data_IF_695419345874
#
_entry.id   IF_695419345874
#
_cell.length_a   1.000
_cell.length_b   1.000
_cell.length_c   1.000
_cell.angle_alpha   90.00
_cell.angle_beta   90.00
_cell.angle_gamma   90.00
#
_symmetry.space_group_name_H-M   'P 1'
#
loop_
_entity.id
_entity.type
_entity.pdbx_description
1 polymer ?
#
# COMPACT_ATOMS: atom_id res chain seq x y z
N UNK A 1 -6.57 -56.23 24.95
CA UNK A 1 -5.60 -55.25 24.63
C UNK A 1 -5.97 -55.10 23.03
N UNK A 2 -6.51 -53.73 22.70
CA UNK A 2 -6.93 -52.86 21.78
C UNK A 2 -6.09 -52.73 20.59
N UNK A 3 -6.23 -53.26 19.10
CA UNK A 3 -5.57 -53.18 18.24
C UNK A 3 -5.80 -51.48 17.61
N UNK A 4 -4.55 -50.82 17.70
CA UNK A 4 -4.64 -49.62 17.27
C UNK A 4 -3.55 -49.38 15.60
N UNK A 5 -5.00 -49.45 15.05
CA UNK A 5 -4.66 -49.35 13.17
C UNK A 5 -3.81 -47.83 12.67
N UNK A 6 -2.84 -48.04 12.05
CA UNK A 6 -1.73 -47.52 11.56
C UNK A 6 -2.17 -46.32 11.09
N UNK A 7 -1.01 -45.23 11.38
CA UNK A 7 -1.33 -43.66 10.98
C UNK A 7 -0.94 -43.53 9.52
N UNK A 8 -1.27 -44.23 8.79
CA UNK A 8 -1.06 -43.83 6.79
C UNK A 8 -2.59 -43.61 6.46
N UNK A 9 -3.77 -44.22 7.08
CA UNK A 9 -4.87 -44.28 6.56
C UNK A 9 -5.67 -42.89 6.31
N UNK A 10 -4.92 -41.67 7.24
CA UNK A 10 -5.35 -40.54 7.39
C UNK A 10 -5.24 -39.45 6.46
N UNK A 11 -4.21 -39.83 6.29
CA UNK A 11 -3.33 -38.73 5.05
C UNK A 11 -3.94 -38.41 3.50
N UNK A 12 -4.46 -39.65 3.10
CA UNK A 12 -5.40 -39.86 1.66
C UNK A 12 -6.51 -39.15 1.21
N UNK A 13 -7.38 -39.10 3.22
CA UNK A 13 -8.57 -38.23 2.92
C UNK A 13 -9.07 -37.23 2.40
N UNK A 14 -7.65 -36.42 3.02
CA UNK A 14 -7.76 -34.89 2.71
C UNK A 14 -8.09 -34.06 1.21
N UNK A 15 -7.36 -35.07 0.45
CA UNK A 15 -6.82 -34.19 -0.65
C UNK A 15 -7.82 -34.33 -1.90
N UNK A 16 -9.11 -35.27 -1.68
CA UNK A 16 -10.27 -35.47 -2.60
C UNK A 16 -11.30 -34.73 -2.10
N UNK A 17 -11.62 -34.41 -1.37
CA UNK A 17 -12.79 -33.55 -0.77
C UNK A 17 -12.74 -31.54 -1.51
N UNK A 18 -11.57 -31.10 -1.96
CA UNK A 18 -11.25 -29.86 -1.93
C UNK A 18 -12.12 -29.36 -3.04
N UNK A 19 -12.15 -30.61 -4.26
CA UNK A 19 -12.33 -30.34 -5.93
C UNK A 19 -14.07 -30.36 -5.91
N UNK A 20 -14.92 -30.65 -4.84
CA UNK A 20 -16.30 -30.46 -4.78
C UNK A 20 -17.03 -29.25 -4.44
N UNK A 21 -16.13 -28.74 -3.66
CA UNK A 21 -16.63 -27.61 -3.52
C UNK A 21 -16.78 -26.19 -4.40
N UNK A 22 -15.78 -26.22 -5.56
CA UNK A 22 -16.03 -25.20 -6.28
C UNK A 22 -16.98 -25.71 -7.65
N UNK A 23 -17.64 -26.45 -7.47
CA UNK A 23 -18.41 -26.43 -8.75
C UNK A 23 -20.35 -26.24 -8.37
N UNK A 24 -20.12 -26.30 -7.43
CA UNK A 24 -22.08 -26.10 -6.39
C UNK A 24 -22.07 -24.97 -6.65
N UNK A 25 -20.96 -23.69 -6.98
CA UNK A 25 -21.55 -22.31 -6.63
C UNK A 25 -21.30 -21.90 -7.75
N UNK A 26 -21.23 -22.62 -9.07
CA UNK A 26 -21.44 -21.75 -10.52
C UNK A 26 -22.57 -22.10 -11.03
N UNK A 27 -23.70 -22.94 -10.23
CA UNK A 27 -25.20 -23.56 -11.06
C UNK A 27 -26.46 -22.17 -10.32
N UNK A 28 -26.12 -21.63 -9.40
CA UNK A 28 -27.01 -21.37 -8.32
C UNK A 28 -27.46 -19.91 -9.16
N UNK A 29 -27.38 -19.10 -10.73
CA UNK A 29 -27.61 -18.06 -11.04
C UNK A 29 -28.59 -17.86 -12.43
N UNK A 30 -28.50 -19.17 -12.70
CA UNK A 30 -29.57 -19.11 -13.76
C UNK A 30 -30.86 -19.53 -13.90
N UNK A 31 -31.59 -19.53 -12.86
CA UNK A 31 -32.85 -19.71 -12.33
C UNK A 31 -34.12 -18.72 -11.49
N UNK A 32 -34.36 -17.42 -12.10
CA UNK A 32 -35.47 -16.85 -12.29
C UNK A 32 -35.88 -15.85 -11.13
N UNK A 33 -36.90 -15.15 -10.92
CA UNK A 33 -37.83 -14.71 -12.14
C UNK A 33 -38.16 -13.33 -12.81
N UNK A 34 -38.76 -13.50 -13.82
CA UNK A 34 -38.84 -12.43 -14.61
C UNK A 34 -40.23 -11.39 -14.26
N UNK A 35 -40.48 -10.55 -14.54
CA UNK A 35 -41.25 -9.63 -14.52
C UNK A 35 -41.99 -8.92 -15.69
N UNK A 36 -42.59 -9.66 -16.26
CA UNK A 36 -43.20 -8.49 -17.93
C UNK A 36 -43.56 -7.44 -17.38
N UNK A 37 -43.72 -6.54 -18.34
CA UNK A 37 -44.72 -5.19 -18.95
C UNK A 37 -44.93 -4.14 -17.49
N UNK A 38 -44.45 -3.00 -17.84
CA UNK A 38 -45.82 -1.96 -18.46
C UNK A 38 -44.84 -0.92 -19.15
N UNK A 39 -45.83 -0.93 -20.61
CA UNK A 39 -45.57 0.14 -21.50
C UNK A 39 -45.96 1.34 -21.31
N UNK A 40 -44.61 2.67 -21.45
CA UNK A 40 -45.30 3.75 -21.01
C UNK A 40 -44.76 4.49 -22.66
N UNK A 41 -45.45 5.83 -23.46
CA UNK A 41 -45.38 5.76 -24.81
C UNK A 41 -44.49 7.16 -24.93
N UNK A 42 -43.87 7.06 -26.21
CA UNK A 42 -42.82 8.14 -26.80
C UNK A 42 -43.50 9.71 -26.65
N UNK A 43 -42.95 10.50 -25.93
CA UNK A 43 -43.47 11.98 -26.33
C UNK A 43 -41.73 12.35 -26.99
N UNK A 44 -41.43 12.64 -28.70
CA UNK A 44 -40.85 13.30 -28.88
C UNK A 44 -41.52 14.78 -28.48
N UNK A 45 -40.34 15.97 -28.49
CA UNK A 45 -40.22 16.92 -27.96
C UNK A 45 -38.76 17.42 -28.64
N UNK A 46 -39.17 18.60 -29.28
CA UNK A 46 -37.94 18.87 -30.49
C UNK A 46 -36.85 19.38 -29.76
N UNK A 47 -35.70 19.21 -30.47
CA UNK A 47 -34.28 20.43 -30.49
C UNK A 47 -34.42 21.59 -29.89
N UNK A 48 -32.90 21.33 -29.02
CA UNK A 48 -31.90 22.26 -29.22
C UNK A 48 -30.38 22.12 -28.94
N UNK A 49 -29.96 22.63 -29.92
CA UNK A 49 -28.39 22.40 -30.18
C UNK A 49 -27.54 23.75 -28.75
N UNK A 50 -26.54 23.10 -29.19
CA UNK A 50 -25.36 23.80 -28.05
C UNK A 50 -25.40 23.86 -26.67
N UNK A 51 -24.57 22.59 -26.20
CA UNK A 51 -23.02 22.68 -25.22
C UNK A 51 -22.92 21.86 -25.47
N UNK A 52 -21.04 21.64 -25.81
CA UNK A 52 -20.04 20.57 -25.67
C UNK A 52 -20.19 20.76 -24.27
N UNK A 53 -20.77 19.58 -23.17
CA UNK A 53 -20.23 19.42 -22.02
C UNK A 53 -19.12 18.61 -21.88
N UNK A 54 -17.76 19.40 -21.61
CA UNK A 54 -16.66 18.61 -21.28
C UNK A 54 -17.06 18.14 -19.98
N UNK A 55 -17.24 16.76 -20.39
CA UNK A 55 -17.27 15.62 -19.30
C UNK A 55 -16.27 15.91 -17.74
N UNK A 56 -15.97 15.96 -16.95
CA UNK A 56 -15.00 16.11 -15.44
C UNK A 56 -14.42 15.03 -15.61
N UNK A 57 -12.99 15.81 -15.81
CA UNK A 57 -12.11 14.96 -15.97
C UNK A 57 -11.88 13.90 -15.12
N UNK A 58 -11.74 12.68 -14.66
CA UNK A 58 -11.71 11.97 -13.46
C UNK A 58 -10.42 12.65 -12.80
N UNK A 59 -10.59 12.36 -11.59
CA UNK A 59 -9.92 13.04 -10.67
C UNK A 59 -8.47 12.31 -11.01
N UNK A 60 -7.48 12.79 -11.35
CA UNK A 60 -6.21 11.91 -11.47
C UNK A 60 -5.86 11.04 -10.13
N UNK A 61 -5.35 9.74 -10.69
CA UNK A 61 -5.12 8.51 -9.78
C UNK A 61 -3.77 9.08 -9.26
N UNK A 62 -3.31 7.93 -8.41
CA UNK A 62 -2.10 8.39 -7.34
C UNK A 62 -0.77 8.21 -8.49
N UNK A 63 0.05 8.88 -8.11
CA UNK A 63 1.18 8.87 -9.44
C UNK A 63 1.68 7.49 -9.23
N UNK A 64 2.28 7.17 -10.88
CA UNK A 64 2.43 5.70 -11.00
C UNK A 64 3.70 5.42 -10.34
N UNK A 65 4.48 4.45 -10.09
CA UNK A 65 5.90 4.17 -9.67
C UNK A 65 6.59 4.31 -10.79
N UNK A 66 7.67 5.27 -10.06
CA UNK A 66 8.72 6.12 -10.76
C UNK A 66 9.39 4.97 -11.62
N UNK A 67 9.63 5.02 -12.91
CA UNK A 67 10.01 3.81 -13.51
C UNK A 67 11.95 3.29 -13.65
N UNK A 68 12.89 4.89 -12.82
CA UNK A 68 13.80 4.17 -12.52
C UNK A 68 14.16 3.68 -11.25
N UNK A 69 12.62 3.36 -10.96
CA UNK A 69 12.75 2.47 -9.60
C UNK A 69 13.82 1.39 -8.90
N UNK A 70 14.19 0.21 -10.35
CA UNK A 70 14.99 -0.83 -10.40
C UNK A 70 13.98 -2.10 -10.73
N UNK A 71 14.56 -3.01 -10.11
CA UNK A 71 13.70 -4.10 -9.81
C UNK A 71 13.79 -4.60 -8.47
N UNK A 72 12.75 -6.10 -8.77
CA UNK A 72 12.69 -6.60 -7.16
C UNK A 72 12.11 -5.89 -6.51
N UNK A 73 11.81 -6.90 -5.16
CA UNK A 73 11.18 -6.57 -3.94
C UNK A 73 11.65 -5.16 -3.58
N UNK A 74 11.14 -4.00 -3.43
CA UNK A 74 11.62 -2.69 -2.59
C UNK A 74 11.03 -1.50 -2.14
N UNK A 75 11.60 -0.85 -1.23
CA UNK A 75 10.67 0.01 -1.12
C UNK A 75 10.78 1.55 -2.04
N UNK A 76 10.15 2.10 -2.56
CA UNK A 76 10.59 3.78 -3.67
C UNK A 76 10.22 3.98 -3.01
N UNK A 77 10.55 5.75 -2.59
CA UNK A 77 10.87 6.54 -2.23
C UNK A 77 11.04 8.16 -3.29
N UNK A 78 10.09 8.63 -3.51
CA UNK A 78 9.96 9.45 -4.12
C UNK A 78 10.54 11.03 -3.78
N UNK A 79 11.23 12.11 -3.98
CA UNK A 79 11.64 13.48 -2.91
C UNK A 79 10.54 14.12 -3.98
N UNK A 80 10.17 14.74 -4.90
CA UNK A 80 9.35 15.50 -5.17
C UNK A 80 8.15 15.15 -5.53
N UNK A 81 7.72 13.65 -5.21
CA UNK A 81 6.25 13.55 -5.15
C UNK A 81 5.44 13.69 -3.44
N UNK A 82 6.97 13.58 -2.73
CA UNK A 82 6.39 13.17 -0.98
C UNK A 82 5.47 11.89 -1.04
N UNK A 83 6.33 10.87 -1.39
CA UNK A 83 5.54 9.52 -2.08
C UNK A 83 6.36 8.25 -1.70
N UNK A 84 5.85 7.42 -0.66
CA UNK A 84 6.48 6.29 -0.70
C UNK A 84 5.00 4.94 -1.77
N UNK A 85 6.46 3.88 -2.48
CA UNK A 85 5.50 2.80 -3.04
C UNK A 85 6.28 1.58 -2.30
N UNK A 86 5.54 0.35 -2.28
CA UNK A 86 5.91 -0.66 -1.77
C UNK A 86 5.40 -1.40 -2.44
N UNK A 87 6.86 -2.36 -3.18
CA UNK A 87 7.13 -3.17 -4.34
C UNK A 87 7.13 -4.55 -3.80
N UNK A 88 6.46 -5.35 -4.42
CA UNK A 88 6.75 -7.05 -4.18
C UNK A 88 7.78 -7.23 -5.29
N UNK A 89 8.18 -8.55 -4.80
CA UNK A 89 9.23 -9.36 -5.86
C UNK A 89 9.37 -9.63 -7.26
N UNK A 90 7.93 -9.33 -7.76
CA UNK A 90 7.01 -9.55 -9.29
C UNK A 90 7.54 -7.93 -9.91
N UNK A 91 7.93 -6.70 -8.85
CA UNK A 91 7.96 -5.82 -9.72
C UNK A 91 6.44 -4.82 -9.55
N UNK A 92 5.72 -5.36 -9.30
CA UNK A 92 4.38 -4.51 -8.95
C UNK A 92 4.20 -3.94 -7.65
N UNK A 93 3.72 -2.65 -7.87
CA UNK A 93 3.34 -1.68 -6.87
C UNK A 93 2.07 -2.68 -6.22
N UNK A 94 2.18 -2.78 -5.20
CA UNK A 94 1.43 -3.27 -3.84
C UNK A 94 0.52 -1.93 -2.82
N UNK A 95 1.38 -1.33 -2.69
CA UNK A 95 0.78 0.10 -2.00
C UNK A 95 1.65 1.45 -2.49
N UNK A 96 1.11 2.58 -2.42
CA UNK A 96 1.52 3.94 -2.42
C UNK A 96 0.69 4.80 -1.38
N UNK A 97 1.68 5.61 -1.06
CA UNK A 97 0.79 6.36 0.06
C UNK A 97 2.05 7.93 0.21
N UNK A 98 1.37 8.85 0.77
CA UNK A 98 2.30 10.32 1.10
C UNK A 98 2.74 10.34 1.90
N UNK A 99 3.82 10.94 2.02
CA UNK A 99 4.47 11.41 3.19
C UNK A 99 5.12 12.78 3.44
N UNK A 100 5.21 12.79 4.88
CA UNK A 100 5.84 14.37 5.23
C UNK A 100 7.01 13.83 5.86
N UNK A 101 8.06 14.55 4.52
CA UNK A 101 9.36 14.37 5.06
C UNK A 101 10.22 15.68 5.78
N UNK A 102 11.05 15.25 6.55
CA UNK A 102 11.17 16.13 7.63
C UNK A 102 12.25 17.31 6.65
N UNK A 103 13.15 18.13 7.21
CA UNK A 103 14.13 19.08 6.89
C UNK A 103 15.25 18.57 6.21
N UNK A 104 15.99 17.53 6.71
CA UNK A 104 17.19 16.94 5.67
C UNK A 104 16.52 15.58 4.96
N UNK A 105 16.51 15.86 3.38
CA UNK A 105 16.57 14.67 2.20
C UNK A 105 17.93 14.05 2.35
N UNK A 106 17.53 12.52 2.51
CA UNK A 106 18.28 11.66 1.82
C UNK A 106 19.07 12.09 0.40
N UNK A 107 20.23 11.51 -0.27
CA UNK A 107 20.21 11.86 -1.68
C UNK A 107 19.65 10.62 -2.50
N UNK A 108 19.23 10.92 -3.76
CA UNK A 108 18.32 9.77 -4.54
C UNK A 108 19.93 8.76 -4.78
N UNK A 109 19.52 7.80 -4.59
CA UNK A 109 20.28 6.40 -4.78
C UNK A 109 19.14 5.00 -3.95
N UNK A 110 20.55 3.71 -3.99
CA UNK A 110 19.97 3.05 -3.53
C UNK A 110 20.57 2.70 -2.06
N UNK A 111 19.56 2.00 -1.36
CA UNK A 111 20.25 1.85 0.27
C UNK A 111 19.23 0.60 1.16
N UNK A 112 19.37 0.18 2.07
CA UNK A 112 19.13 -0.71 2.62
C UNK A 112 18.35 -0.69 3.98
N UNK A 113 17.35 -1.18 4.63
CA UNK A 113 16.99 -0.84 6.04
C UNK A 113 17.96 -1.20 7.02
N UNK A 114 18.63 -0.40 7.54
CA UNK A 114 19.66 -0.90 8.67
C UNK A 114 19.19 -1.06 9.98
N UNK A 115 18.77 -0.49 10.50
CA UNK A 115 18.17 -0.73 11.80
C UNK A 115 16.57 -0.50 11.91
N UNK A 116 15.75 -1.37 12.75
CA UNK A 116 14.40 -1.04 13.20
C UNK A 116 14.15 -0.27 14.69
N UNK A 117 13.52 0.16 15.09
CA UNK A 117 13.27 0.38 16.22
C UNK A 117 11.75 1.13 16.40
N UNK A 118 11.02 -0.52 17.78
CA UNK A 118 9.70 -0.26 17.10
C UNK A 118 8.55 1.14 17.96
N UNK A 119 9.61 1.73 18.96
CA UNK A 119 9.13 2.81 19.49
C UNK A 119 9.76 3.89 19.91
N UNK A 120 10.21 5.08 19.96
CA UNK A 120 11.16 5.96 20.76
C UNK A 120 10.58 7.67 20.64
N UNK A 121 10.84 8.45 20.95
CA UNK A 121 10.68 9.96 21.27
C UNK A 121 11.50 10.23 19.83
N UNK A 122 10.73 11.14 19.11
CA UNK A 122 11.10 11.69 17.67
C UNK A 122 12.33 12.71 18.01
N UNK A 123 12.85 13.28 17.06
CA UNK A 123 13.96 14.46 17.21
C UNK A 123 13.13 15.45 16.69
N UNK A 124 11.29 15.53 16.57
CA UNK A 124 11.05 16.37 16.68
C UNK A 124 9.87 16.56 17.96
N UNK A 125 9.96 15.56 18.95
CA UNK A 125 9.59 15.82 19.89
C UNK A 125 8.62 14.70 20.24
N UNK A 126 7.85 14.49 19.28
CA UNK A 126 6.53 13.41 19.10
C UNK A 126 6.80 11.83 19.10
N UNK A 127 6.31 11.20 20.14
CA UNK A 127 6.38 9.59 20.58
C UNK A 127 5.95 8.64 18.86
N UNK A 128 6.51 8.43 18.53
CA UNK A 128 6.50 7.49 17.34
C UNK A 128 6.80 5.95 17.52
N UNK A 129 6.67 5.55 16.63
CA UNK A 129 6.80 3.75 16.24
C UNK A 129 7.21 3.58 15.16
N UNK A 130 7.38 2.34 14.59
CA UNK A 130 7.96 2.10 13.44
C UNK A 130 8.82 2.61 12.47
N UNK A 131 9.96 2.57 13.41
CA UNK A 131 11.33 3.82 12.86
C UNK A 131 12.16 2.77 12.54
N UNK A 132 12.19 2.88 10.74
CA UNK A 132 13.23 1.94 9.70
C UNK A 132 14.04 2.92 9.69
N UNK A 133 15.56 3.21 10.16
CA UNK A 133 16.56 3.80 9.82
C UNK A 133 16.65 3.22 8.27
N UNK A 134 17.52 3.94 7.77
CA UNK A 134 18.20 3.51 6.00
C UNK A 134 19.46 3.94 5.55
N UNK A 135 19.69 5.45 6.01
CA UNK A 135 21.15 6.44 5.70
C UNK A 135 20.93 7.47 6.77
N UNK A 136 22.17 7.89 6.36
CA UNK A 136 22.62 9.52 7.15
C UNK A 136 23.14 10.53 6.21
N UNK A 137 22.33 11.21 6.40
CA UNK A 137 23.09 12.73 5.72
C UNK A 137 23.05 14.33 6.39
N UNK A 138 24.33 14.56 6.52
CA UNK A 138 25.15 15.06 7.42
C UNK A 138 25.02 15.54 8.56
N UNK A 139 25.30 13.96 9.37
CA UNK A 139 25.08 13.74 10.49
C UNK A 139 23.70 13.71 11.01
N UNK A 140 22.43 13.72 10.09
CA UNK A 140 21.41 13.43 10.75
C UNK A 140 20.67 11.78 10.26
N UNK A 141 20.17 11.05 11.11
CA UNK A 141 19.88 10.03 10.23
C UNK A 141 18.22 10.01 10.00
N UNK A 142 17.95 9.43 9.02
CA UNK A 142 17.27 9.45 7.92
C UNK A 142 16.30 7.99 7.91
N UNK A 143 14.83 8.38 8.45
CA UNK A 143 14.35 7.40 8.88
C UNK A 143 12.63 7.60 8.14
N UNK A 144 12.15 5.94 8.40
CA UNK A 144 10.72 6.05 8.20
C UNK A 144 9.82 5.81 9.46
N UNK A 145 8.93 6.41 9.84
CA UNK A 145 8.12 6.39 10.58
C UNK A 145 6.85 6.94 11.04
N UNK A 146 5.74 6.51 12.09
CA UNK A 146 4.76 7.25 11.90
C UNK A 146 4.40 7.84 13.57
N UNK A 147 4.05 8.92 13.41
CA UNK A 147 2.89 9.10 15.18
C UNK A 147 2.37 8.78 15.58
N UNK A 148 2.49 7.74 17.01
CA UNK A 148 1.38 7.09 17.54
C UNK A 148 0.36 7.10 17.61
N UNK A 149 0.11 8.55 17.85
CA UNK A 149 -1.56 9.50 17.71
C UNK A 149 -1.86 9.46 16.11
N UNK A 150 -0.95 8.66 15.24
CA UNK A 150 -1.30 9.24 13.82
C UNK A 150 -1.24 10.86 13.32
N UNK A 151 -0.96 11.90 14.06
CA UNK A 151 -0.81 13.12 13.69
C UNK A 151 0.38 13.17 12.53
N UNK A 152 0.30 14.15 11.73
CA UNK A 152 1.12 14.61 10.75
C UNK A 152 2.24 15.54 11.90
N UNK A 153 3.62 15.54 11.57
CA UNK A 153 4.55 16.08 12.19
C UNK A 153 4.26 17.40 12.43
N UNK A 154 5.07 18.00 13.37
CA UNK A 154 4.65 19.80 13.72
C UNK A 154 5.68 20.53 12.77
N UNK A 155 5.20 22.01 12.60
CA UNK A 155 6.37 22.76 12.28
C UNK A 155 7.88 22.31 12.68
N UNK A 156 8.84 22.27 11.44
CA UNK A 156 10.15 22.62 11.92
C UNK A 156 11.00 23.32 12.15
N UNK A 157 10.66 24.29 13.18
CA UNK A 157 10.99 25.10 13.46
C UNK A 157 12.44 25.29 13.67
N UNK A 158 13.08 25.50 12.71
CA UNK A 158 14.65 25.86 12.81
C UNK A 158 15.54 24.10 12.97
N UNK A 159 14.68 23.40 13.03
CA UNK A 159 15.44 22.28 13.20
C UNK A 159 15.86 21.29 12.14
N UNK A 160 16.97 20.63 12.13
CA UNK A 160 17.10 19.49 11.47
C UNK A 160 16.43 17.75 11.25
N UNK A 161 15.32 18.16 10.68
CA UNK A 161 14.84 16.72 11.00
C UNK A 161 15.25 15.52 10.12
N UNK A 162 15.64 14.32 10.23
CA UNK A 162 15.72 13.12 8.69
C UNK A 162 14.60 12.31 8.91
N UNK A 163 13.08 12.39 9.67
CA UNK A 163 12.23 11.30 9.94
C UNK A 163 11.18 11.84 8.49
N UNK A 164 11.06 10.53 7.98
CA UNK A 164 10.16 10.65 6.64
C UNK A 164 8.85 10.04 7.51
N UNK A 165 8.33 10.70 7.63
CA UNK A 165 6.36 10.18 8.44
C UNK A 165 5.48 10.11 7.31
N UNK A 166 4.87 9.22 8.13
CA UNK A 166 3.62 9.08 7.43
C UNK A 166 2.13 8.69 8.30
N UNK A 167 1.43 8.27 7.67
CA UNK A 167 -0.14 7.99 8.97
C UNK A 167 -0.16 6.55 9.24
N UNK A 168 -0.51 6.40 10.36
CA UNK A 168 -0.30 4.97 11.30
C UNK A 168 -0.85 3.76 10.64
N UNK A 169 -1.47 3.66 9.62
CA UNK A 169 -1.65 2.63 8.91
C UNK A 169 -0.42 2.24 7.67
N UNK A 170 -0.25 3.01 7.45
CA UNK A 170 0.98 3.74 6.20
C UNK A 170 2.14 2.91 7.00
N UNK A 171 2.65 3.19 8.23
CA UNK A 171 3.72 3.16 9.10
C UNK A 171 3.61 1.48 9.16
N UNK A 172 2.42 0.87 9.51
CA UNK A 172 2.24 -0.46 9.63
C UNK A 172 2.17 -1.26 9.03
N UNK A 173 1.79 -0.67 7.31
CA UNK A 173 2.13 -1.77 6.20
C UNK A 173 3.60 -1.75 6.16
N UNK A 174 4.26 -0.29 5.75
CA UNK A 174 5.65 -0.46 5.40
C UNK A 174 6.42 -1.00 6.80
N UNK A 175 5.91 -1.52 7.78
CA UNK A 175 6.63 -1.77 8.87
C UNK A 175 6.45 -3.80 8.61
N UNK A 176 5.60 -4.12 7.88
CA UNK A 176 5.01 -5.16 7.81
C UNK A 176 5.97 -5.67 6.53
N UNK A 177 5.87 -5.11 5.60
CA UNK A 177 6.87 -5.13 4.32
C UNK A 177 7.97 -5.41 4.49
N UNK A 178 8.60 -4.22 5.31
CA UNK A 178 10.31 -4.24 5.47
C UNK A 178 10.68 -4.64 6.62
N UNK A 179 11.99 -5.60 6.46
CA UNK A 179 12.97 -5.78 7.37
C UNK A 179 14.04 -5.28 7.55
N UNK A 180 14.91 -5.44 7.97
CA UNK A 180 16.41 -5.47 7.80
C UNK A 180 17.29 -6.02 6.80
N UNK A 181 18.01 -4.77 5.97
CA UNK A 181 18.42 -5.70 4.64
C UNK A 181 17.19 -5.17 3.58
N UNK A 182 16.11 -4.81 3.90
CA UNK A 182 14.87 -4.90 2.74
C UNK A 182 15.62 -3.38 1.88
N UNK A 183 15.51 -3.03 0.42
CA UNK A 183 15.95 -2.62 -0.35
C UNK A 183 15.26 -1.57 -0.26
N UNK A 184 15.81 -0.20 -0.29
CA UNK A 184 15.09 1.14 -0.25
C UNK A 184 15.56 2.16 -1.73
N UNK A 185 14.90 2.37 -2.57
CA UNK A 185 15.38 3.38 -3.55
C UNK A 185 14.94 5.01 -3.83
N UNK A 186 15.50 5.93 -3.56
CA UNK A 186 15.58 6.94 -3.29
C UNK A 186 15.50 7.80 -4.50
N UNK A 187 14.32 8.16 -5.28
CA UNK A 187 14.51 9.12 -6.84
C UNK A 187 14.28 10.26 -6.43
N UNK A 188 14.02 11.16 -7.34
CA UNK A 188 13.74 12.74 -7.34
C UNK A 188 12.75 12.97 -7.55
#
# INVERSE_FOLDING_TARGET
MAARLPSWAWVSGLTVGATVAVVALAVQADHGPHPTAASVKPSTSASASTHGSAKPKPPAGPPALPADSGDGRRIVYSLGAKRLWLVDATGKETRTFEVWPGTVPPAPGRYSITLRTQSLKGSDGVEIEHVMYFTKTQGVNIAFSNALDGASPPPAEGKKLGGIRMRKQDGAALWAFGDQGTNVVVVK
#
